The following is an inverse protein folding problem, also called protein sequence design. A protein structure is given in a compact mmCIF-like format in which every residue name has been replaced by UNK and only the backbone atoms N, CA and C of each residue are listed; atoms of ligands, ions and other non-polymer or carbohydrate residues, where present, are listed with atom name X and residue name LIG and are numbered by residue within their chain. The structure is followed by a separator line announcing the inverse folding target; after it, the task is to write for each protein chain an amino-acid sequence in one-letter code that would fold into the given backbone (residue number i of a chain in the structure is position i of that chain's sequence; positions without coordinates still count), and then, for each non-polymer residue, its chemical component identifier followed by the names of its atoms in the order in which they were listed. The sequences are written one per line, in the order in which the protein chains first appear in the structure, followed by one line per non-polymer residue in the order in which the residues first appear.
data_IF_942187419427
#
_entry.id   IF_942187419427
#
_cell.length_a   1.000
_cell.length_b   1.000
_cell.length_c   1.000
_cell.angle_alpha   90.00
_cell.angle_beta   90.00
_cell.angle_gamma   90.00
#
_symmetry.space_group_name_H-M   'P 1'
#
loop_
_entity.id
_entity.type
_entity.pdbx_description
1 polymer ?
#
# COMPACT_ATOMS: atom_id res chain seq x y z
N UNK A 1 -7.72 -3.08 10.68
CA UNK A 1 -7.28 -2.26 11.06
C UNK A 1 -5.63 -2.80 10.22
N UNK A 2 -4.58 -1.75 9.89
CA UNK A 2 -3.37 -2.00 9.65
C UNK A 2 -2.33 -1.35 10.65
N UNK A 3 -1.70 -2.53 10.66
CA UNK A 3 0.06 -2.29 11.16
C UNK A 3 0.45 -0.92 11.44
N UNK A 4 0.64 -0.02 11.71
CA UNK A 4 1.93 0.77 11.59
C UNK A 4 3.05 0.31 11.23
N UNK A 5 3.66 0.80 10.03
CA UNK A 5 4.91 0.16 9.26
C UNK A 5 6.01 1.57 9.18
N UNK A 6 6.02 2.69 9.56
CA UNK A 6 6.85 3.37 9.07
C UNK A 6 7.26 4.14 10.49
N UNK A 7 8.34 4.90 10.40
CA UNK A 7 8.55 6.26 11.27
C UNK A 7 7.36 7.46 11.35
N UNK A 8 7.10 7.82 12.85
CA UNK A 8 5.75 8.52 13.21
C UNK A 8 6.46 10.09 13.15
N UNK A 9 7.40 10.16 13.26
CA UNK A 9 8.56 11.54 13.23
C UNK A 9 9.29 11.79 12.43
N UNK A 10 9.84 13.20 11.66
CA UNK A 10 10.45 13.36 10.79
C UNK A 10 11.71 13.50 10.86
N UNK A 11 12.73 12.60 10.02
CA UNK A 11 14.07 12.13 10.63
C UNK A 11 14.68 11.39 11.56
N UNK A 12 13.19 10.41 11.73
CA UNK A 12 13.56 9.22 12.71
C UNK A 12 13.56 7.82 11.70
N UNK A 13 13.90 6.71 12.18
CA UNK A 13 14.41 5.61 11.69
C UNK A 13 12.95 4.53 12.05
N UNK A 14 12.92 3.62 11.26
CA UNK A 14 12.26 2.84 11.66
C UNK A 14 12.82 1.31 11.19
N UNK A 15 12.80 0.32 11.51
CA UNK A 15 13.98 -0.85 10.87
C UNK A 15 13.15 -1.71 11.49
N UNK A 16 13.07 -2.64 9.91
CA UNK A 16 12.05 -4.35 10.14
C UNK A 16 12.78 -5.18 9.45
N UNK A 17 13.68 -6.10 9.97
CA UNK A 17 14.29 -7.03 9.87
C UNK A 17 15.87 -6.03 9.24
N UNK A 18 16.22 -6.38 7.88
CA UNK A 18 17.33 -5.74 7.13
C UNK A 18 17.00 -4.53 6.39
N UNK A 19 15.82 -3.96 6.71
CA UNK A 19 15.48 -2.73 6.14
C UNK A 19 15.29 -1.74 7.06
N UNK A 20 15.84 -0.83 6.73
CA UNK A 20 15.58 0.44 7.82
C UNK A 20 14.76 1.95 6.64
N UNK A 21 13.91 2.12 7.31
CA UNK A 21 12.80 3.25 6.60
C UNK A 21 13.32 4.46 7.45
N UNK A 22 13.50 5.45 6.86
CA UNK A 22 13.45 7.25 7.18
C UNK A 22 12.48 7.59 6.76
N UNK A 23 11.25 8.47 7.89
CA UNK A 23 10.73 9.93 7.06
C UNK A 23 11.42 11.08 7.07
N UNK A 24 11.50 11.49 5.55
CA UNK A 24 11.88 12.69 5.42
C UNK A 24 11.35 13.91 4.60
N UNK A 25 10.22 13.65 4.30
CA UNK A 25 9.21 14.73 4.56
C UNK A 25 7.75 14.38 4.65
N UNK A 26 6.92 15.29 5.28
CA UNK A 26 5.65 14.92 5.66
C UNK A 26 4.78 16.36 4.96
N UNK A 27 3.59 15.91 4.44
CA UNK A 27 2.73 17.24 4.27
C UNK A 27 1.17 16.53 4.55
N UNK A 28 0.40 16.96 5.41
CA UNK A 28 -0.43 16.80 5.77
C UNK A 28 -1.48 17.64 5.20
N UNK A 29 -2.88 16.64 4.31
CA UNK A 29 -3.74 17.34 3.87
C UNK A 29 -5.12 17.63 4.47
N UNK A 30 -6.31 17.84 4.08
CA UNK A 30 -7.67 17.41 4.53
C UNK A 30 -8.26 15.99 4.52
N UNK A 31 -7.72 15.28 3.34
CA UNK A 31 -8.40 14.22 3.25
C UNK A 31 -6.84 12.68 2.97
N UNK A 32 -6.00 13.47 3.26
CA UNK A 32 -4.98 12.41 2.69
C UNK A 32 -3.76 13.52 3.25
N UNK A 33 -2.86 11.96 3.83
CA UNK A 33 -1.56 12.09 3.97
C UNK A 33 -0.30 12.04 3.47
N UNK A 34 0.80 12.67 2.78
CA UNK A 34 1.93 12.59 1.87
C UNK A 34 2.72 12.44 2.41
N UNK A 35 3.93 11.08 2.31
CA UNK A 35 5.19 11.15 3.55
C UNK A 35 6.17 10.61 1.91
N UNK A 36 7.59 11.60 2.29
CA UNK A 36 8.56 10.64 1.44
C UNK A 36 9.17 10.01 2.44
N UNK A 37 9.60 8.41 2.25
CA UNK A 37 11.13 7.60 2.74
C UNK A 37 12.13 7.88 1.63
N UNK A 38 12.73 7.71 2.69
CA UNK A 38 14.38 6.68 2.24
C UNK A 38 13.90 5.48 2.74
N UNK A 39 13.90 5.13 1.88
CA UNK A 39 14.29 3.25 2.14
C UNK A 39 15.85 2.20 1.79
N UNK A 40 15.92 2.34 2.76
CA UNK A 40 17.40 1.30 3.22
C UNK A 40 17.08 -0.37 3.28
N UNK A 41 17.75 -0.95 2.13
CA UNK A 41 18.06 -2.69 2.25
C UNK A 41 19.60 -2.81 1.52
N UNK A 42 20.31 -3.29 2.45
CA UNK A 42 22.11 -3.78 2.26
C UNK A 42 22.53 -2.32 1.48
N UNK A 43 23.20 -2.67 0.59
CA UNK A 43 23.86 -1.09 -0.07
C UNK A 43 22.56 -0.53 -0.97
N UNK A 44 21.64 -0.51 -0.72
CA UNK A 44 20.32 0.02 -1.68
C UNK A 44 19.84 1.03 -1.23
N UNK A 45 19.66 2.15 -2.03
CA UNK A 45 18.37 3.01 -1.07
C UNK A 45 16.90 3.54 -2.22
N UNK A 46 16.59 4.21 -1.87
CA UNK A 46 15.17 3.80 -2.57
C UNK A 46 14.21 5.07 -1.85
N UNK A 47 14.14 6.57 -2.78
CA UNK A 47 12.94 7.11 -2.32
C UNK A 47 11.63 6.59 -2.41
N UNK A 48 10.71 6.51 -1.70
CA UNK A 48 9.08 5.85 -1.55
C UNK A 48 8.16 7.27 -1.51
N UNK A 49 7.14 7.47 -2.31
CA UNK A 49 6.47 8.05 -2.36
C UNK A 49 4.89 7.46 -1.37
N UNK A 50 4.57 8.00 -0.40
CA UNK A 50 3.47 6.61 0.65
C UNK A 50 2.57 8.05 0.62
N UNK A 51 1.03 7.50 -0.14
CA UNK A 51 -0.31 8.55 0.63
C UNK A 51 -0.75 7.17 1.04
N UNK A 52 -1.21 8.46 2.42
CA UNK A 52 -2.38 7.57 3.00
C UNK A 52 -3.57 8.38 3.22
N UNK A 53 -4.70 7.97 2.20
CA UNK A 53 -6.05 7.96 2.36
C UNK A 53 -6.64 8.23 3.21
N UNK A 54 -7.22 9.06 4.36
CA UNK A 54 -8.00 8.98 6.08
C UNK A 54 -9.46 8.54 5.24
N UNK A 55 -9.51 7.62 4.78
CA UNK A 55 -11.41 7.04 4.70
C UNK A 55 -11.27 6.11 6.18
N UNK A 56 -12.15 6.58 6.56
CA UNK A 56 -12.73 5.83 7.70
C UNK A 56 -13.63 4.86 7.26
N UNK A 57 -14.41 3.73 8.03
CA UNK A 57 -15.09 2.63 7.64
C UNK A 57 -16.30 2.97 7.40
N UNK A 58 -16.75 4.39 7.93
CA UNK A 58 -18.32 4.93 7.85
C UNK A 58 -18.79 5.66 7.05
N UNK A 59 -17.58 6.81 6.23
CA UNK A 59 -18.07 7.83 5.37
C UNK A 59 -18.28 7.22 3.70
N UNK A 60 -19.20 7.36 3.52
CA UNK A 60 -19.25 7.59 2.02
C UNK A 60 -18.35 8.02 1.49
N UNK A 61 -17.47 7.06 0.47
CA UNK A 61 -16.34 8.42 -0.10
C UNK A 61 -17.32 8.95 -1.19
N UNK A 62 -16.92 10.23 -1.06
CA UNK A 62 -17.55 11.18 -2.41
C UNK A 62 -16.74 11.47 -3.63
N UNK A 63 -17.38 11.23 -4.54
CA UNK A 63 -16.35 11.53 -5.91
C UNK A 63 -15.38 12.68 -5.45
N UNK A 64 -15.63 13.45 -5.00
CA UNK A 64 -14.56 15.04 -5.31
C UNK A 64 -13.88 14.65 -4.11
N UNK A 65 -13.42 13.69 -3.70
CA UNK A 65 -12.62 13.25 -2.59
C UNK A 65 -11.89 12.32 -3.49
N UNK A 66 -12.26 11.15 -4.24
CA UNK A 66 -11.70 9.99 -5.09
C UNK A 66 -10.92 10.68 -6.16
N UNK A 67 -11.89 11.74 -6.46
CA UNK A 67 -10.92 11.81 -8.33
C UNK A 67 -9.95 12.38 -8.23
N UNK A 68 -9.60 13.51 -7.34
CA UNK A 68 -7.88 13.84 -7.11
C UNK A 68 -7.16 13.33 -6.96
N UNK A 69 -7.78 12.23 -5.84
CA UNK A 69 -6.68 11.45 -5.55
C UNK A 69 -5.86 9.99 -6.52
N UNK A 70 -7.30 9.83 -6.78
CA UNK A 70 -7.21 9.21 -8.77
C UNK A 70 -6.08 9.78 -9.61
N UNK A 71 -6.55 10.36 -10.09
CA UNK A 71 -6.33 11.27 -10.95
C UNK A 71 -4.44 11.71 -10.17
N UNK A 72 -3.97 11.95 -9.47
CA UNK A 72 -2.74 12.18 -8.23
C UNK A 72 -2.00 10.94 -8.47
N UNK A 73 -2.31 9.87 -8.01
CA UNK A 73 -1.57 8.59 -8.00
C UNK A 73 -1.51 8.07 -9.43
N UNK A 74 -2.66 8.67 -10.91
CA UNK A 74 -2.20 8.95 -12.49
C UNK A 74 -1.14 9.32 -12.99
N UNK A 75 -0.86 10.38 -12.07
CA UNK A 75 0.13 11.46 -12.40
C UNK A 75 1.67 10.66 -11.94
N UNK A 76 1.75 10.14 -10.83
CA UNK A 76 2.97 9.73 -10.77
C UNK A 76 3.01 8.51 -10.99
N UNK A 77 2.16 7.39 -11.54
CA UNK A 77 1.82 6.17 -12.49
C UNK A 77 2.81 6.74 -14.01
N UNK A 78 2.54 7.55 -14.21
CA UNK A 78 2.95 8.24 -16.07
C UNK A 78 4.65 8.44 -15.73
N UNK A 79 5.05 8.59 -14.58
CA UNK A 79 6.11 8.80 -14.65
C UNK A 79 7.22 8.05 -13.81
N UNK A 80 5.84 6.49 -13.92
CA UNK A 80 7.13 5.32 -13.39
C UNK A 80 6.55 4.11 -14.09
N UNK A 81 8.17 3.33 -13.93
CA UNK A 81 7.96 2.12 -14.71
C UNK A 81 7.96 1.26 -13.40
N UNK A 82 7.54 1.61 -12.13
CA UNK A 82 7.37 0.50 -11.21
C UNK A 82 5.98 -0.22 -10.94
N UNK A 83 5.87 -0.99 -10.27
CA UNK A 83 4.12 -1.25 -10.06
C UNK A 83 4.29 -0.20 -9.00
N UNK A 84 2.75 0.09 -8.55
CA UNK A 84 2.33 0.94 -7.60
C UNK A 84 1.59 -0.19 -6.36
N UNK A 85 2.06 0.05 -5.12
CA UNK A 85 1.49 -0.72 -3.87
C UNK A 85 0.00 -0.11 -3.29
N UNK A 86 -0.67 -0.75 -3.04
CA UNK A 86 -2.30 -0.41 -2.86
C UNK A 86 -2.48 -1.15 -1.93
N UNK A 87 -2.76 -1.10 -0.79
CA UNK A 87 -3.60 -1.89 0.40
C UNK A 87 -4.41 -0.95 0.98
N UNK A 88 -5.69 -1.74 2.08
CA UNK A 88 -6.40 -1.15 2.95
C UNK A 88 -6.10 -2.60 3.76
N UNK A 89 -6.90 -2.77 4.88
CA UNK A 89 -7.02 -3.75 6.03
C UNK A 89 -7.18 -4.55 5.67
N UNK A 90 -8.09 -5.76 4.39
CA UNK A 90 -7.93 -7.13 3.71
C UNK A 90 -7.90 -6.58 2.96
N UNK A 91 -7.03 -5.33 2.14
CA UNK A 91 -6.76 -5.47 0.66
C UNK A 91 -7.58 -5.62 -0.72
N UNK A 92 -9.71 -5.63 -0.05
CA UNK A 92 -10.38 -5.96 -1.37
C UNK A 92 -11.23 -5.28 -1.45
N UNK A 93 -11.95 -4.22 -0.03
CA UNK A 93 -12.74 -2.92 -0.06
C UNK A 93 -12.40 -2.14 -1.02
N UNK A 94 -11.47 -1.32 -0.06
CA UNK A 94 -11.15 0.41 -0.71
C UNK A 94 -9.82 0.39 -1.76
N UNK A 95 -9.40 -1.09 -1.44
CA UNK A 95 -8.51 -1.33 -2.43
C UNK A 95 -8.69 -1.52 -4.04
N UNK A 96 -10.08 -2.31 -3.77
CA UNK A 96 -10.79 -2.69 -5.04
C UNK A 96 -11.11 -1.18 -5.84
N UNK A 97 -12.22 -0.58 -4.77
CA UNK A 97 -12.62 0.86 -4.94
C UNK A 97 -12.08 1.68 -5.87
N UNK A 98 -10.71 1.47 -5.21
CA UNK A 98 -10.03 2.92 -5.72
C UNK A 98 -9.15 2.11 -7.30
N UNK A 99 -9.05 1.01 -7.23
CA UNK A 99 -8.26 0.35 -8.79
C UNK A 99 -9.53 0.44 -9.70
N UNK A 100 -11.04 0.35 -9.15
CA UNK A 100 -11.93 0.33 -10.21
C UNK A 100 -12.24 1.46 -10.85
N UNK A 101 -12.46 2.56 -9.88
CA UNK A 101 -12.57 4.26 -9.97
C UNK A 101 -11.23 4.81 -11.27
N UNK A 102 -10.45 4.20 -11.03
CA UNK A 102 -9.13 4.34 -11.96
C UNK A 102 -9.50 3.69 -13.53
N UNK A 103 -9.56 2.79 -13.39
CA UNK A 103 -10.02 1.99 -14.56
C UNK A 103 -11.26 1.87 -15.39
N UNK A 104 -12.44 2.92 -14.56
CA UNK A 104 -13.43 3.38 -15.19
C UNK A 104 -13.45 4.78 -15.40
N UNK A 105 -12.44 5.46 -15.09
CA UNK A 105 -11.92 6.42 -15.51
C UNK A 105 -11.42 6.54 -16.79
N UNK A 106 -10.60 5.97 -16.85
CA UNK A 106 -9.78 5.00 -17.81
C UNK A 106 -10.52 4.89 -19.17
N UNK A 107 -11.57 4.03 -18.96
CA UNK A 107 -12.52 3.32 -20.05
C UNK A 107 -13.51 4.69 -20.46
N UNK A 108 -13.68 4.92 -19.87
CA UNK A 108 -14.48 6.64 -19.91
C UNK A 108 -13.68 7.09 -20.75
N UNK A 109 -12.96 7.64 -20.70
CA UNK A 109 -11.98 8.41 -21.28
C UNK A 109 -11.51 7.87 -23.19
N UNK A 110 -11.75 6.60 -22.84
CA UNK A 110 -11.12 5.79 -23.83
C UNK A 110 -12.46 5.62 -24.99
N UNK A 111 -13.85 4.92 -24.00
CA UNK A 111 -14.86 4.62 -24.96
C UNK A 111 -16.19 5.45 -24.91
N UNK A 112 -16.13 6.42 -24.20
CA UNK A 112 -17.30 6.89 -23.63
C UNK A 112 -18.19 6.50 -22.98
N UNK A 113 -18.21 5.14 -22.81
CA UNK A 113 -18.85 4.44 -21.71
C UNK A 113 -17.89 3.53 -20.57
N UNK A 114 -18.75 2.85 -19.65
CA UNK A 114 -18.19 1.94 -18.76
C UNK A 114 -18.68 0.58 -18.37
N UNK A 115 -18.26 -0.45 -18.59
CA UNK A 115 -18.51 -1.38 -18.10
C UNK A 115 -18.09 -1.83 -16.66
N UNK A 116 -18.70 -1.63 -15.87
CA UNK A 116 -18.47 -1.97 -14.29
C UNK A 116 -18.60 -3.41 -14.03
N UNK A 117 -19.08 -4.44 -14.73
CA UNK A 117 -19.22 -5.71 -14.73
C UNK A 117 -17.86 -6.66 -15.20
N UNK A 118 -17.50 -6.09 -16.39
CA UNK A 118 -16.76 -6.80 -16.63
C UNK A 118 -15.50 -6.24 -16.41
N UNK A 119 -15.14 -4.71 -15.71
CA UNK A 119 -13.92 -4.43 -14.83
C UNK A 119 -13.84 -5.27 -13.80
N UNK A 120 -14.94 -4.91 -12.97
CA UNK A 120 -15.25 -6.39 -11.54
C UNK A 120 -15.00 -7.36 -11.73
N UNK A 121 -14.77 -8.35 -12.88
CA UNK A 121 -15.32 -9.62 -13.01
C UNK A 121 -13.45 -9.88 -13.62
N UNK A 122 -13.01 -8.97 -14.34
CA UNK A 122 -11.60 -9.15 -14.60
C UNK A 122 -10.30 -8.85 -12.72
N UNK A 123 -10.94 -7.94 -12.43
CA UNK A 123 -10.73 -7.56 -10.87
C UNK A 123 -10.46 -8.41 -9.75
N UNK A 124 -11.52 -9.31 -10.27
CA UNK A 124 -11.79 -10.45 -9.05
C UNK A 124 -10.96 -11.95 -9.50
N UNK A 125 -10.97 -12.22 -10.74
CA UNK A 125 -9.89 -13.30 -11.82
C UNK A 125 -8.63 -13.21 -10.96
N UNK A 126 -8.16 -12.45 -11.02
CA UNK A 126 -6.71 -11.74 -10.26
C UNK A 126 -6.95 -11.65 -8.74
N UNK A 127 -7.54 -11.10 -8.06
CA UNK A 127 -8.01 -11.46 -6.79
C UNK A 127 -9.20 -11.13 -5.87
N UNK A 128 -9.35 -12.46 -5.72
CA UNK A 128 -10.67 -12.85 -5.21
C UNK A 128 -11.69 -11.21 -3.83
N UNK A 129 -12.80 -11.36 -4.03
CA UNK A 129 -13.71 -10.33 -3.29
C UNK A 129 -13.52 -8.94 -3.42
N UNK A 130 -12.61 -8.68 -4.45
CA UNK A 130 -12.38 -7.05 -4.55
C UNK A 130 -13.69 -6.19 -5.19
N UNK A 131 -13.63 -5.08 -4.53
CA UNK A 131 -14.85 -4.48 -4.36
C UNK A 131 -15.99 -4.46 -3.71
N UNK A 132 -15.89 -6.16 -3.34
CA UNK A 132 -16.99 -6.54 -2.37
C UNK A 132 -18.43 -6.65 -2.63
N UNK A 133 -18.94 -7.53 -2.94
CA UNK A 133 -20.58 -7.88 -3.04
C UNK A 133 -20.29 -8.82 -1.94
N UNK A 134 -21.36 -8.34 -0.54
CA UNK A 134 -21.34 -9.45 0.32
C UNK A 134 -22.94 -9.77 0.14
N UNK A 135 -23.02 -10.93 -1.23
CA UNK A 135 -24.08 -11.48 -1.60
C UNK A 135 -23.49 -12.79 -1.80
N UNK A 136 -24.11 -13.91 -0.73
CA UNK A 136 -23.60 -15.27 -0.66
C UNK A 136 -22.82 -15.79 -2.22
N UNK A 137 -21.50 -16.16 -1.88
CA UNK A 137 -21.36 -17.36 -3.02
C UNK A 137 -22.38 -18.21 -2.00
N UNK A 138 -22.57 -19.41 -3.24
CA UNK A 138 -23.24 -20.74 -3.32
C UNK A 138 -22.03 -21.47 -2.58
N UNK A 139 -22.20 -22.18 -2.02
CA UNK A 139 -20.98 -23.38 -1.43
C UNK A 139 -20.07 -23.54 -2.37
N UNK A 140 -18.93 -23.47 -2.04
CA UNK A 140 -17.94 -24.04 -3.03
C UNK A 140 -18.17 -25.64 -2.88
N UNK A 141 -18.95 -26.31 -4.04
CA UNK A 141 -18.86 -27.80 -4.02
C UNK A 141 -17.50 -28.67 -2.76
N UNK A 142 -17.65 -28.81 -1.94
CA UNK A 142 -17.22 -29.88 -0.87
C UNK A 142 -16.61 -30.95 -2.08
N UNK A 143 -15.04 -31.66 -2.43
CA UNK A 143 -15.11 -32.64 -3.13
C UNK A 143 -15.53 -33.82 -2.48
N UNK A 144 -16.15 -34.69 -2.75
CA UNK A 144 -16.45 -35.65 -1.96
C UNK A 144 -15.35 -36.64 -1.07
N UNK A 145 -15.54 -36.13 0.28
CA UNK A 145 -14.26 -36.41 1.07
C UNK A 145 -13.51 -37.63 0.80
N UNK A 146 -12.62 -37.62 0.13
CA UNK A 146 -11.16 -38.71 0.66
C UNK A 146 -11.24 -39.51 2.46
N UNK A 147 -11.94 -40.35 2.45
CA UNK A 147 -11.75 -41.01 3.81
C UNK A 147 -10.43 -41.60 3.77
N UNK A 148 -9.60 -40.92 4.45
CA UNK A 148 -7.96 -41.28 5.14
C UNK A 148 -8.63 -42.50 5.83
N UNK A 149 -8.76 -43.94 5.60
CA UNK A 149 -8.91 -45.06 6.44
C UNK A 149 -7.71 -44.77 7.91
N UNK A 150 -8.22 -44.49 9.12
CA UNK A 150 -7.16 -45.14 9.90
C UNK A 150 -7.10 -46.41 10.38
N UNK A 151 -6.29 -47.03 10.08
CA UNK A 151 -5.95 -48.59 10.68
C UNK A 151 -4.72 -48.64 11.33
N UNK A 152 -4.40 -48.20 12.65
CA UNK A 152 -3.18 -48.40 13.57
C UNK A 152 -2.34 -49.84 13.83
N UNK A 153 -1.11 -50.20 14.36
CA UNK A 153 -1.03 -50.68 15.60
C UNK A 153 -0.02 -49.94 16.17
N UNK A 154 0.24 -49.45 17.15
CA UNK A 154 1.02 -49.65 18.17
C UNK A 154 2.90 -50.28 18.55
N UNK A 155 3.07 -49.48 18.90
CA UNK A 155 4.42 -50.28 20.14
C UNK A 155 4.78 -49.14 20.67
N UNK A 156 4.88 -49.80 21.93
CA UNK A 156 5.08 -49.11 23.38
C UNK A 156 6.44 -49.11 23.61
N UNK A 157 6.22 -47.94 25.16
CA UNK A 157 7.38 -46.80 25.60
C UNK A 157 8.14 -47.97 26.66
N UNK A 158 8.84 -48.01 27.13
CA UNK A 158 9.50 -48.68 27.94
C UNK A 158 10.34 -47.45 29.39
N UNK A 159 9.80 -47.62 30.66
CA UNK A 159 9.79 -47.41 31.59
C UNK A 159 9.84 -45.97 32.26
N UNK A 160 9.03 -45.15 33.21
CA UNK A 160 9.41 -44.42 34.15
C UNK A 160 10.24 -45.00 35.60
N UNK A 161 11.42 -44.29 35.76
CA UNK A 161 11.79 -44.38 37.11
C UNK A 161 12.20 -42.89 37.56
N UNK A 162 11.34 -42.27 38.47
CA UNK A 162 11.05 -40.96 39.69
C UNK A 162 12.56 -40.38 40.05
N UNK A 163 12.55 -39.02 40.01
CA UNK A 163 13.19 -38.35 41.13
C UNK A 163 14.12 -38.17 41.90
N UNK A 164 14.54 -36.84 42.78
CA UNK A 164 14.40 -35.44 42.38
C UNK A 164 16.06 -34.55 42.44
N UNK A 165 15.71 -33.38 41.66
CA UNK A 165 16.76 -32.03 41.96
C UNK A 165 18.07 -32.11 42.03
N UNK A 166 18.59 -30.92 41.72
CA UNK A 166 19.36 -29.98 40.95
C UNK A 166 20.76 -29.81 41.40
N UNK A 167 21.95 -29.31 40.81
CA UNK A 167 22.45 -28.10 40.59
C UNK A 167 23.53 -28.48 39.13
N UNK A 168 23.73 -27.09 38.38
CA UNK A 168 24.79 -26.47 38.13
C UNK A 168 25.34 -25.64 36.96
N UNK A 169 25.34 -24.48 36.81
CA UNK A 169 25.64 -23.55 35.85
C UNK A 169 26.99 -23.55 35.02
N UNK A 170 26.33 -22.92 33.51
CA UNK A 170 27.72 -23.07 32.36
C UNK A 170 27.36 -21.56 31.68
N UNK A 171 27.64 -20.89 31.57
CA UNK A 171 29.19 -20.12 30.92
C UNK A 171 28.85 -20.11 29.49
N UNK A 172 28.22 -18.91 29.24
CA UNK A 172 28.57 -18.32 27.58
C UNK A 172 29.90 -18.51 26.88
N UNK A 173 30.24 -18.66 25.82
CA UNK A 173 31.17 -18.16 25.23
C UNK A 173 31.17 -16.90 24.53
N UNK A 174 32.02 -16.40 24.84
CA UNK A 174 32.29 -14.93 24.21
C UNK A 174 32.90 -14.59 22.84
N UNK A 175 32.16 -14.07 21.71
CA UNK A 175 32.65 -13.26 20.56
C UNK A 175 33.70 -12.62 20.40
N UNK A 176 34.37 -12.76 19.68
CA UNK A 176 35.65 -11.92 19.42
C UNK A 176 35.08 -10.18 18.50
N UNK A 177 36.01 -9.06 19.09
CA UNK A 177 35.25 -7.70 18.28
C UNK A 177 35.37 -7.66 16.55
N UNK A 178 34.81 -7.05 16.15
CA UNK A 178 34.75 -6.53 14.61
C UNK A 178 35.87 -5.33 14.84
N UNK A 179 36.49 -4.83 14.14
CA UNK A 179 37.23 -4.17 13.29
C UNK A 179 37.04 -3.29 12.38
N UNK A 180 37.15 -1.63 12.82
CA UNK A 180 36.21 -0.36 12.48
C UNK A 180 36.19 -0.31 10.88
N UNK A 181 35.61 0.21 10.31
CA UNK A 181 35.13 0.29 8.97
C UNK A 181 35.84 1.90 8.41
N UNK A 182 36.78 2.16 7.19
CA UNK A 182 37.38 3.59 6.91
C UNK A 182 36.18 4.52 6.43
N UNK A 183 36.65 5.62 7.20
CA UNK A 183 36.69 7.15 6.37
C UNK A 183 35.92 6.94 5.19
N UNK A 184 35.01 7.25 4.56
CA UNK A 184 35.10 7.93 3.15
C UNK A 184 34.19 8.59 3.23
N UNK A 185 34.69 10.23 3.25
CA UNK A 185 34.04 11.27 2.24
C UNK A 185 34.18 11.41 1.14
N UNK A 186 33.35 11.06 0.37
CA UNK A 186 33.34 11.62 -1.01
C UNK A 186 31.58 11.60 -1.90
N UNK A 187 31.89 12.96 -2.11
CA UNK A 187 30.41 13.24 -3.95
C UNK A 187 29.43 12.91 -3.85
N UNK A 188 28.43 14.31 -2.66
CA UNK A 188 26.97 14.39 -3.04
C UNK A 188 26.99 15.68 -3.85
N UNK A 189 26.56 15.02 -5.66
CA UNK A 189 26.05 15.41 -6.41
C UNK A 189 24.52 16.20 -5.96
N UNK A 190 24.54 17.47 -5.26
CA UNK A 190 23.63 18.05 -5.08
C UNK A 190 22.71 18.47 -6.60
N UNK A 191 21.52 18.26 -6.62
CA UNK A 191 20.72 18.62 -7.78
C UNK A 191 19.76 19.95 -7.17
N UNK A 192 19.86 20.99 -7.95
CA UNK A 192 19.00 22.23 -7.64
C UNK A 192 17.45 22.60 -7.80
N UNK A 193 16.62 22.36 -7.05
CA UNK A 193 15.08 22.71 -7.06
C UNK A 193 15.41 23.73 -7.14
N UNK A 194 14.95 24.85 -7.83
CA UNK A 194 14.53 26.36 -7.34
C UNK A 194 13.62 26.51 -9.13
N UNK A 195 12.21 26.42 -8.89
CA UNK A 195 11.51 27.24 -9.74
C UNK A 195 10.68 27.77 -8.79
N UNK A 196 10.71 29.00 -9.02
CA UNK A 196 9.95 29.93 -7.96
C UNK A 196 8.84 30.46 -9.11
N UNK A 197 7.73 29.63 -8.57
CA UNK A 197 6.51 30.58 -9.73
C UNK A 197 6.33 31.94 -9.00
N UNK A 198 6.28 32.92 -10.23
CA UNK A 198 5.52 34.01 -10.38
C UNK A 198 4.25 34.15 -10.43
N UNK A 199 3.79 35.22 -9.62
CA UNK A 199 2.39 35.04 -9.61
C UNK A 199 1.92 36.31 -10.62
N UNK A 200 1.35 35.75 -11.69
CA UNK A 200 0.97 37.05 -12.62
C UNK A 200 -0.43 37.64 -12.56
N UNK A 201 -0.86 38.81 -12.66
CA UNK A 201 -2.39 39.68 -11.83
C UNK A 201 -2.89 39.40 -13.11
N UNK A 202 -4.26 38.96 -12.76
CA UNK A 202 -5.05 38.87 -14.23
C UNK A 202 -5.53 40.12 -14.89
N UNK A 203 -6.00 40.12 -16.36
CA UNK A 203 -5.91 41.12 -17.06
C UNK A 203 -7.75 41.25 -17.10
N UNK A 204 -7.88 42.46 -17.39
CA UNK A 204 -9.70 42.32 -17.51
C UNK A 204 -10.32 41.32 -18.87
N UNK A 205 -11.50 41.82 -18.43
CA UNK A 205 -12.73 40.85 -19.52
C UNK A 205 -12.58 41.52 -20.90
N UNK A 206 -12.81 41.19 -21.82
CA UNK A 206 -13.29 41.70 -23.22
C UNK A 206 -14.74 40.73 -23.66
N UNK A 207 -15.68 41.06 -23.79
CA UNK A 207 -17.08 40.70 -23.76
C UNK A 207 -17.27 39.65 -25.51
N UNK A 208 -18.34 39.14 -24.89
CA UNK A 208 -19.38 38.66 -26.70
C UNK A 208 -19.06 36.62 -26.39
N UNK A 209 -19.83 35.94 -27.34
CA UNK A 209 -21.68 36.15 -26.67
C UNK A 209 -22.13 34.97 -26.20
N UNK A 210 -23.38 34.71 -25.83
CA UNK A 210 -24.38 34.47 -25.41
C UNK A 210 -24.86 33.11 -26.58
N UNK A 211 -24.18 31.58 -26.29
CA UNK A 211 -24.93 30.50 -26.91
C UNK A 211 -25.01 29.66 -25.62
N UNK A 212 -26.80 29.28 -25.60
CA UNK A 212 -27.74 27.98 -24.21
C UNK A 212 -27.00 27.24 -23.88
N UNK A 213 -27.72 26.80 -22.62
CA UNK A 213 -27.22 25.59 -22.76
C UNK A 213 -27.64 24.20 -23.02
N UNK A 214 -27.07 22.77 -23.36
CA UNK A 214 -27.03 21.79 -23.33
C UNK A 214 -27.55 21.20 -21.82
N UNK A 215 -29.16 20.82 -21.85
CA UNK A 215 -29.21 19.81 -20.88
C UNK A 215 -28.70 18.51 -20.57
N UNK A 216 -28.22 17.72 -19.47
CA UNK A 216 -27.80 16.58 -19.89
C UNK A 216 -29.11 15.91 -19.24
N UNK A 217 -29.98 15.12 -19.21
CA UNK A 217 -31.20 14.10 -18.50
C UNK A 217 -30.36 12.97 -17.80
N UNK A 218 -30.49 12.77 -16.53
CA UNK A 218 -30.32 11.83 -15.74
C UNK A 218 -31.29 10.42 -15.84
#
# INVERSE_FOLDING_TARGET
MCAEYWPQKLNTLFECGEMTIKLVQQENYEYHDVRIFEVYYMQHCRRIKHLQLRWDSDTTLYPNVVVPVVKYIRQIAENSVVPILIHSGFGVKRTGTLILCDLALTMASAEGEVNFYALMKNMREQRPYMVNKMESQPPVPQEPGVVRSESNPRYQDPQQKTDPNPPRKASTPHAPPLAPLPDSNEGFLQFPFSAQMRESKPKPAADAPSTSPLEIKF
#
